data_IF_416590541105
#
_entry.id   IF_416590541105
#
_cell.length_a   1.000
_cell.length_b   1.000
_cell.length_c   1.000
_cell.angle_alpha   90.00
_cell.angle_beta   90.00
_cell.angle_gamma   90.00
#
_symmetry.space_group_name_H-M   'P 1'
#
loop_
_entity.id
_entity.type
_entity.pdbx_description
1 polymer ?
#
# COMPACT_ATOMS: atom_id res chain seq x y z
N UNK A 1 -21.75 48.15 46.98
CA UNK A 1 -20.54 47.95 46.14
C UNK A 1 -21.26 46.19 45.81
N UNK A 2 -20.94 46.51 44.57
CA UNK A 2 -21.89 44.93 44.33
C UNK A 2 -20.24 43.79 43.55
N UNK A 3 -19.94 42.97 43.87
CA UNK A 3 -19.10 42.18 43.22
C UNK A 3 -19.40 41.52 41.78
N UNK A 4 -18.64 41.69 41.18
CA UNK A 4 -18.11 41.17 39.77
C UNK A 4 -18.63 39.64 39.83
N UNK A 5 -19.48 39.06 39.09
CA UNK A 5 -19.28 36.97 39.04
C UNK A 5 -17.99 36.74 38.40
N UNK A 6 -17.66 36.11 39.42
CA UNK A 6 -16.47 34.93 38.68
C UNK A 6 -17.10 33.90 37.26
N UNK A 7 -16.44 33.60 36.26
CA UNK A 7 -16.43 32.81 35.48
C UNK A 7 -16.10 31.43 36.40
N UNK A 8 -17.30 30.41 36.11
CA UNK A 8 -17.84 28.99 36.14
C UNK A 8 -16.50 28.02 34.85
N UNK A 9 -15.56 27.90 35.70
CA UNK A 9 -14.84 26.76 34.76
C UNK A 9 -15.27 25.53 35.04
N UNK A 10 -16.16 25.14 33.61
CA UNK A 10 -16.14 23.58 33.05
C UNK A 10 -14.74 22.60 33.26
N UNK A 11 -14.22 22.08 33.70
CA UNK A 11 -13.67 21.09 33.38
C UNK A 11 -13.71 19.32 32.33
N UNK A 12 -13.40 19.26 31.56
CA UNK A 12 -13.83 17.87 31.14
C UNK A 12 -13.13 16.97 31.36
N UNK A 13 -14.39 15.84 32.30
CA UNK A 13 -13.60 14.83 33.19
C UNK A 13 -13.97 13.46 31.71
N UNK A 14 -12.99 12.16 31.89
CA UNK A 14 -12.72 10.85 31.18
C UNK A 14 -14.14 10.59 32.38
N UNK A 15 -13.40 8.51 31.70
CA UNK A 15 -14.91 8.17 32.26
C UNK A 15 -14.72 7.84 33.74
N UNK A 16 -13.59 7.82 34.43
CA UNK A 16 -13.06 7.69 35.77
C UNK A 16 -13.05 8.87 36.24
N UNK A 17 -13.73 10.17 35.97
CA UNK A 17 -13.57 11.04 36.17
C UNK A 17 -12.46 12.45 36.73
N UNK A 18 -11.30 12.05 36.08
CA UNK A 18 -10.14 12.70 35.72
C UNK A 18 -10.02 13.91 34.70
N UNK A 19 -9.89 15.21 34.83
CA UNK A 19 -9.69 16.38 34.78
C UNK A 19 -8.72 16.22 33.60
N UNK A 20 -9.46 16.12 31.85
CA UNK A 20 -8.26 16.21 30.92
C UNK A 20 -8.26 17.00 30.67
N UNK A 21 -6.46 17.22 30.90
CA UNK A 21 -5.75 18.76 30.55
C UNK A 21 -5.26 18.29 29.09
N UNK A 22 -5.97 19.65 28.37
CA UNK A 22 -5.63 19.80 26.64
C UNK A 22 -6.96 19.49 25.44
N UNK A 23 -7.70 19.46 26.24
CA UNK A 23 -9.13 20.06 25.45
C UNK A 23 -8.77 21.05 24.70
N UNK A 24 -8.60 21.29 23.33
CA UNK A 24 -8.44 23.00 22.72
C UNK A 24 -9.86 22.79 21.76
N UNK A 25 -11.09 22.93 22.70
CA UNK A 25 -12.12 22.95 22.04
C UNK A 25 -13.08 24.47 22.38
N UNK A 26 -12.91 25.37 21.95
CA UNK A 26 -13.07 26.72 22.07
C UNK A 26 -14.97 26.69 21.71
N UNK A 27 -15.50 26.77 23.03
CA UNK A 27 -17.17 26.72 23.38
C UNK A 27 -17.49 28.03 22.19
N UNK A 28 -19.17 27.81 21.73
CA UNK A 28 -19.43 28.00 20.61
C UNK A 28 -20.70 29.17 22.22
N UNK A 29 -20.72 30.38 21.53
CA UNK A 29 -21.92 31.60 22.44
C UNK A 29 -22.98 31.12 22.41
N UNK A 30 -23.92 29.98 23.19
CA UNK A 30 -25.07 29.82 22.92
C UNK A 30 -25.72 31.21 24.09
N UNK A 31 -26.67 31.47 23.18
CA UNK A 31 -27.78 32.41 23.33
C UNK A 31 -29.13 31.94 23.83
N UNK A 32 -30.14 31.95 25.36
CA UNK A 32 -31.23 31.15 26.10
C UNK A 32 -32.42 31.91 25.15
N UNK A 33 -33.42 30.84 24.80
CA UNK A 33 -34.05 31.19 24.08
C UNK A 33 -35.36 32.52 25.04
N UNK A 34 -36.12 32.63 23.87
CA UNK A 34 -37.86 33.12 24.46
C UNK A 34 -38.58 32.43 23.26
N UNK A 35 -39.56 31.88 24.18
CA UNK A 35 -40.54 30.70 23.77
C UNK A 35 -41.26 31.99 22.97
N UNK A 36 -42.06 31.56 21.69
CA UNK A 36 -43.36 31.87 21.28
C UNK A 36 -43.92 30.97 19.53
N UNK A 37 -44.69 30.15 20.20
CA UNK A 37 -45.55 29.15 18.78
C UNK A 37 -45.21 28.64 17.86
N UNK A 38 -45.51 27.48 17.50
CA UNK A 38 -44.90 26.92 16.00
C UNK A 38 -45.64 27.63 14.71
N UNK A 39 -44.17 27.54 13.82
CA UNK A 39 -44.91 27.54 12.26
C UNK A 39 -44.43 26.17 11.51
N UNK A 40 -45.23 25.62 10.95
CA UNK A 40 -45.09 24.38 10.12
C UNK A 40 -44.12 24.94 9.85
N UNK A 41 -43.24 22.95 8.97
CA UNK A 41 -42.26 22.54 8.54
C UNK A 41 -42.23 22.74 7.12
N UNK A 42 -40.92 23.93 6.66
CA UNK A 42 -40.62 23.45 5.37
C UNK A 42 -38.74 24.07 5.41
N UNK A 43 -38.14 23.71 6.31
CA UNK A 43 -36.88 23.79 5.96
C UNK A 43 -36.51 23.45 4.62
N UNK A 44 -36.32 24.16 3.57
CA UNK A 44 -35.45 24.03 2.11
C UNK A 44 -33.84 23.41 3.23
N UNK A 45 -34.07 22.33 2.92
CA UNK A 45 -32.41 21.30 3.07
C UNK A 45 -31.84 22.31 2.05
N UNK A 46 -31.19 23.08 1.59
CA UNK A 46 -30.36 23.89 0.72
C UNK A 46 -29.84 22.07 0.49
N UNK A 47 -30.35 21.46 -0.65
CA UNK A 47 -29.87 20.25 -1.36
C UNK A 47 -28.85 21.17 -2.26
N UNK A 48 -27.25 20.68 -1.88
CA UNK A 48 -26.41 20.96 -2.88
C UNK A 48 -26.70 20.17 -3.77
N UNK A 49 -26.70 20.30 -5.53
CA UNK A 49 -27.12 19.66 -6.54
C UNK A 49 -25.90 18.72 -6.30
N UNK A 50 -26.43 17.47 -6.34
CA UNK A 50 -26.24 16.25 -6.46
C UNK A 50 -24.88 16.43 -7.94
N UNK A 51 -23.86 16.01 -6.92
CA UNK A 51 -22.39 16.13 -7.63
C UNK A 51 -22.44 14.51 -8.61
N UNK A 52 -22.70 15.29 -10.05
CA UNK A 52 -23.08 14.11 -11.17
C UNK A 52 -21.75 12.98 -10.94
N UNK A 53 -22.67 11.75 -10.72
CA UNK A 53 -21.35 10.84 -10.33
C UNK A 53 -21.77 9.83 -11.47
N UNK A 54 -20.66 9.68 -11.97
CA UNK A 54 -20.66 8.31 -12.99
C UNK A 54 -20.78 6.60 -12.60
N UNK A 55 -21.76 5.98 -12.99
CA UNK A 55 -21.76 4.29 -12.34
C UNK A 55 -21.08 3.55 -13.50
N UNK A 56 -19.92 3.32 -13.19
CA UNK A 56 -18.82 2.46 -13.91
C UNK A 56 -19.23 0.69 -13.54
N UNK A 57 -18.41 0.16 -14.52
CA UNK A 57 -18.88 -1.12 -14.26
C UNK A 57 -17.50 -1.86 -14.27
N UNK A 58 -17.44 -3.00 -13.46
CA UNK A 58 -15.96 -3.32 -13.51
C UNK A 58 -16.14 -5.32 -14.03
N UNK A 59 -14.87 -6.15 -13.79
CA UNK A 59 -14.69 -7.00 -14.21
C UNK A 59 -13.89 -7.69 -12.85
N UNK A 60 -14.20 -8.47 -12.16
CA UNK A 60 -13.94 -9.12 -11.15
C UNK A 60 -12.29 -9.82 -11.83
N UNK A 61 -11.01 -9.98 -11.80
CA UNK A 61 -10.20 -10.89 -12.34
C UNK A 61 -9.43 -11.99 -11.67
N UNK A 62 -10.51 -11.94 -10.25
CA UNK A 62 -9.77 -13.02 -9.25
C UNK A 62 -9.11 -12.61 -8.36
N UNK A 63 -8.29 -13.41 -7.85
CA UNK A 63 -7.30 -13.37 -6.69
C UNK A 63 -5.46 -12.54 -7.42
N UNK A 64 -5.39 -11.88 -6.70
CA UNK A 64 -4.25 -11.16 -7.51
C UNK A 64 -3.51 -12.08 -8.47
N UNK A 65 -3.08 -13.12 -7.31
CA UNK A 65 -1.92 -14.46 -7.68
C UNK A 65 -2.27 -14.79 -9.48
N UNK A 66 -3.87 -14.71 -9.50
CA UNK A 66 -4.46 -15.42 -10.58
C UNK A 66 -3.76 -14.41 -11.81
N UNK A 67 -4.43 -13.10 -11.62
CA UNK A 67 -4.60 -12.16 -12.08
C UNK A 67 -3.22 -11.62 -12.87
N UNK A 68 -2.34 -10.99 -11.64
CA UNK A 68 -0.40 -11.20 -12.27
C UNK A 68 -0.25 -12.17 -13.10
N UNK A 69 -0.68 -12.97 -13.13
CA UNK A 69 0.34 -14.62 -13.80
C UNK A 69 0.02 -14.34 -15.39
N UNK A 70 -1.90 -14.05 -15.37
CA UNK A 70 -2.15 -14.05 -16.83
C UNK A 70 -2.05 -11.87 -17.45
N UNK A 71 -1.50 -11.55 -16.62
CA UNK A 71 -1.32 -10.26 -17.31
C UNK A 71 -0.06 -9.36 -17.47
N UNK A 72 1.05 -9.90 -16.51
CA UNK A 72 2.52 -9.52 -16.34
C UNK A 72 3.36 -9.77 -17.26
N UNK A 73 2.95 -10.37 -17.83
CA UNK A 73 4.12 -11.28 -19.14
C UNK A 73 3.97 -10.25 -20.37
N UNK A 74 5.26 -9.98 -20.89
CA UNK A 74 5.21 -9.08 -22.16
C UNK A 74 5.08 -8.25 -22.16
N UNK A 75 4.96 -7.09 -21.19
CA UNK A 75 4.61 -5.54 -21.06
C UNK A 75 5.64 -5.09 -21.68
N UNK A 76 5.84 -4.07 -21.64
CA UNK A 76 6.33 -2.47 -22.35
C UNK A 76 6.40 -1.75 -21.09
N UNK A 77 5.65 -1.88 -19.96
CA UNK A 77 5.32 -1.03 -18.67
C UNK A 77 4.80 -2.61 -17.59
N UNK A 78 5.16 -1.98 -16.67
CA UNK A 78 4.92 -3.41 -15.52
C UNK A 78 3.85 -3.09 -15.36
N UNK A 79 2.69 -4.28 -14.76
CA UNK A 79 1.23 -3.93 -14.36
C UNK A 79 1.00 -3.50 -13.65
N UNK A 80 0.22 -2.18 -13.36
CA UNK A 80 -0.68 -1.20 -12.35
C UNK A 80 -1.30 -1.56 -11.75
N UNK A 81 -1.25 -1.77 -10.20
CA UNK A 81 -2.29 -2.55 -9.43
C UNK A 81 -2.53 -1.13 -7.98
N UNK A 82 -3.89 -0.35 -8.42
CA UNK A 82 -4.23 1.02 -7.60
C UNK A 82 -4.49 0.05 -5.72
N UNK A 83 -4.19 0.13 -4.87
CA UNK A 83 -4.45 -0.25 -3.79
C UNK A 83 -4.62 0.59 -2.67
N UNK A 84 -5.35 0.40 -1.51
CA UNK A 84 -6.06 1.13 -0.51
C UNK A 84 -5.22 0.84 0.71
N UNK A 85 -4.35 -0.85 0.76
CA UNK A 85 -3.60 -1.27 1.74
C UNK A 85 -2.45 -0.85 2.21
N UNK A 86 -2.51 -0.75 3.59
CA UNK A 86 -1.19 -0.42 4.10
C UNK A 86 -0.36 -1.50 4.24
N UNK A 87 -0.31 -2.62 4.11
CA UNK A 87 0.60 -3.06 4.00
C UNK A 87 1.16 -3.29 2.67
N UNK A 88 2.61 -3.07 2.65
CA UNK A 88 3.38 -3.10 1.52
C UNK A 88 4.64 -4.49 2.00
N UNK A 89 3.92 -5.24 2.31
CA UNK A 89 5.11 -6.04 3.01
C UNK A 89 5.63 -7.09 1.37
N UNK A 90 6.41 -7.39 1.58
CA UNK A 90 6.83 -8.65 0.37
C UNK A 90 5.84 -9.96 0.78
N UNK A 91 5.70 -10.40 1.76
CA UNK A 91 5.30 -11.82 2.26
C UNK A 91 3.77 -11.49 1.82
N UNK A 92 3.13 -10.39 1.95
CA UNK A 92 1.66 -10.61 1.44
C UNK A 92 1.36 -10.20 0.08
N UNK A 93 2.14 -9.72 -0.51
CA UNK A 93 2.24 -8.72 -2.05
C UNK A 93 2.79 -9.46 -2.84
N UNK A 94 4.38 -9.96 -2.71
CA UNK A 94 5.01 -10.63 -3.56
C UNK A 94 4.54 -11.96 -4.10
N UNK A 95 4.23 -12.07 -5.51
CA UNK A 95 4.03 -12.99 -6.44
C UNK A 95 4.56 -13.83 -6.89
N UNK A 96 5.52 -14.94 -6.66
CA UNK A 96 6.90 -16.00 -7.09
C UNK A 96 6.84 -15.55 -8.59
N UNK A 97 7.82 -15.04 -9.45
CA UNK A 97 8.29 -15.42 -10.75
C UNK A 97 7.36 -14.32 -11.77
N UNK A 98 6.65 -13.34 -10.69
CA UNK A 98 6.10 -12.36 -11.68
C UNK A 98 5.93 -10.97 -10.95
N UNK A 99 6.16 -10.01 -11.99
CA UNK A 99 6.34 -8.84 -12.18
C UNK A 99 5.21 -7.49 -11.92
N UNK A 100 4.89 -6.74 -10.84
CA UNK A 100 4.02 -5.81 -11.51
C UNK A 100 4.40 -4.69 -9.89
N UNK A 101 3.78 -3.61 -10.17
CA UNK A 101 3.79 -2.87 -8.83
C UNK A 101 2.10 -2.18 -8.43
N UNK A 102 2.49 -1.80 -7.12
CA UNK A 102 0.97 -1.71 -6.51
C UNK A 102 1.34 -0.29 -6.26
N UNK A 103 0.01 0.33 -6.60
CA UNK A 103 0.05 2.31 -6.24
C UNK A 103 -0.75 2.06 -5.11
N UNK A 104 0.22 2.99 -3.75
CA UNK A 104 -0.74 2.53 -2.40
C UNK A 104 -1.84 4.33 -2.39
N UNK A 105 -2.53 4.22 -2.15
CA UNK A 105 -3.27 5.41 -1.89
C UNK A 105 -3.83 5.35 -0.34
N UNK A 106 -3.52 6.25 0.23
CA UNK A 106 -4.64 6.76 1.54
C UNK A 106 -5.04 7.72 1.32
N UNK A 107 -6.49 8.33 0.79
CA UNK A 107 -7.51 8.93 1.06
C UNK A 107 -7.56 9.91 2.52
N UNK A 108 -6.18 11.15 2.91
CA UNK A 108 -6.05 11.77 4.03
C UNK A 108 -7.11 12.28 4.06
N UNK A 109 -7.96 12.62 3.46
CA UNK A 109 -9.87 13.82 3.74
C UNK A 109 -10.42 12.86 4.00
N UNK A 110 -10.37 11.06 4.60
CA UNK A 110 -11.47 10.42 4.96
C UNK A 110 -11.32 11.30 6.88
N UNK A 111 -10.49 12.05 7.30
CA UNK A 111 -10.85 12.24 8.51
C UNK A 111 -11.43 13.44 8.82
N UNK A 112 -11.43 14.48 7.29
CA UNK A 112 -12.16 15.59 7.63
C UNK A 112 -13.50 15.85 7.12
N UNK A 113 -14.38 15.04 6.87
CA UNK A 113 -15.61 14.79 6.60
C UNK A 113 -16.90 14.12 7.57
N UNK A 114 -17.38 15.32 8.10
CA UNK A 114 -18.28 15.15 9.35
C UNK A 114 -19.81 14.22 8.68
N UNK A 115 -19.78 14.63 7.56
CA UNK A 115 -21.00 13.46 6.51
C UNK A 115 -20.31 11.78 6.31
N UNK A 116 -19.19 11.52 7.04
CA UNK A 116 -18.69 10.16 6.38
C UNK A 116 -19.33 9.29 7.08
N UNK A 117 -19.84 9.06 8.11
CA UNK A 117 -20.03 7.88 8.67
C UNK A 117 -20.93 7.54 8.10
N UNK A 118 -22.04 7.98 7.05
CA UNK A 118 -22.48 6.62 6.50
C UNK A 118 -22.28 6.56 5.31
N UNK A 119 -21.29 7.44 4.21
CA UNK A 119 -20.56 7.48 3.41
C UNK A 119 -19.12 6.37 3.50
N UNK A 120 -19.16 6.55 5.20
CA UNK A 120 -17.65 5.48 4.98
C UNK A 120 -18.37 3.86 5.23
N UNK A 121 -19.30 3.82 6.01
CA UNK A 121 -20.23 2.54 5.66
C UNK A 121 -20.33 1.96 4.62
N UNK A 122 -20.62 2.74 3.61
CA UNK A 122 -20.91 2.18 1.82
C UNK A 122 -20.02 2.62 1.26
N UNK A 123 -19.07 3.45 1.50
CA UNK A 123 -18.44 3.52 0.09
C UNK A 123 -16.49 3.39 0.37
N UNK A 124 -15.37 3.12 -0.24
CA UNK A 124 -14.29 3.28 -0.25
C UNK A 124 -13.84 4.11 -1.00
N UNK A 125 -13.29 4.97 -1.06
CA UNK A 125 -12.67 6.35 -2.01
C UNK A 125 -11.45 6.08 -2.08
N UNK A 126 -10.98 6.45 -3.40
CA UNK A 126 -9.50 5.97 -3.86
C UNK A 126 -9.45 7.55 -5.03
N UNK A 127 -8.16 7.92 -5.20
CA UNK A 127 -7.77 9.06 -5.82
C UNK A 127 -6.80 7.52 -6.88
N UNK A 128 -7.12 7.91 -8.11
CA UNK A 128 -5.62 7.54 -9.23
C UNK A 128 -5.11 8.86 -9.96
N UNK A 129 -4.00 8.96 -10.28
CA UNK A 129 -3.99 9.78 -11.45
C UNK A 129 -3.09 9.11 -12.42
N UNK A 130 -3.71 9.65 -13.38
CA UNK A 130 -3.12 9.29 -15.19
C UNK A 130 -2.44 9.82 -15.69
N UNK A 131 -1.69 9.67 -16.72
CA UNK A 131 -0.83 10.85 -17.31
C UNK A 131 -2.08 11.37 -18.28
N UNK A 132 -1.58 12.59 -18.82
CA UNK A 132 -2.20 13.21 -19.53
C UNK A 132 -2.85 12.57 -20.65
N UNK A 133 -1.72 11.78 -21.46
CA UNK A 133 -1.74 11.46 -22.80
C UNK A 133 -3.00 9.89 -22.40
N UNK A 134 -3.13 9.13 -21.04
CA UNK A 134 -4.21 8.37 -21.32
C UNK A 134 -5.64 8.48 -21.24
N UNK A 135 -6.13 9.89 -20.86
CA UNK A 135 -7.19 11.14 -20.96
C UNK A 135 -7.94 10.74 -22.03
N UNK A 136 -7.30 10.95 -23.12
CA UNK A 136 -8.18 10.63 -24.48
C UNK A 136 -8.07 9.19 -25.20
N UNK A 137 -7.23 8.47 -24.22
CA UNK A 137 -8.02 6.49 -24.30
C UNK A 137 -9.14 6.35 -24.61
N UNK A 138 -9.73 5.58 -25.87
CA UNK A 138 -10.54 5.41 -25.80
C UNK A 138 -10.68 4.11 -25.15
N UNK A 139 -11.56 3.90 -23.75
CA UNK A 139 -11.28 2.89 -22.57
C UNK A 139 -9.97 2.25 -21.99
N UNK A 140 -9.41 3.01 -21.18
CA UNK A 140 -7.82 2.81 -20.15
C UNK A 140 -8.61 1.68 -19.21
N UNK A 141 -7.58 0.90 -19.15
CA UNK A 141 -7.64 -0.35 -18.38
C UNK A 141 -7.11 0.29 -17.06
N UNK A 142 -7.54 0.04 -15.84
CA UNK A 142 -7.29 0.47 -14.47
C UNK A 142 -7.65 -0.86 -14.03
N UNK A 143 -6.71 -1.08 -12.87
CA UNK A 143 -6.91 -2.28 -12.14
C UNK A 143 -6.92 -1.97 -10.71
N UNK A 144 -7.70 -2.00 -9.67
CA UNK A 144 -7.65 -1.92 -8.40
C UNK A 144 -8.26 -2.95 -7.54
N UNK A 145 -7.46 -3.18 -6.51
CA UNK A 145 -7.24 -4.41 -5.28
C UNK A 145 -8.39 -4.02 -4.47
N UNK A 146 -9.19 -5.47 -4.41
CA UNK A 146 -10.35 -5.46 -3.20
C UNK A 146 -9.73 -5.90 -2.02
N UNK A 147 -9.69 -5.85 -0.85
CA UNK A 147 -9.73 -6.74 0.11
C UNK A 147 -10.76 -7.79 0.23
N UNK A 148 -11.61 -8.69 0.42
CA UNK A 148 -12.62 -9.43 0.81
C UNK A 148 -12.49 -10.21 1.88
N UNK A 149 -12.96 -11.22 2.41
CA UNK A 149 -13.50 -12.00 3.50
C UNK A 149 -14.01 -13.53 2.64
N UNK A 150 -13.34 -15.03 2.88
CA UNK A 150 -14.02 -15.78 1.82
C UNK A 150 -13.51 -17.41 3.41
N UNK A 151 -14.68 -17.70 3.94
CA UNK A 151 -14.22 -18.81 4.93
C UNK A 151 -13.26 -18.30 5.87
N UNK A 152 -13.74 -17.13 6.60
CA UNK A 152 -12.64 -16.59 7.51
C UNK A 152 -11.08 -15.93 7.17
N UNK A 153 -10.27 -15.81 5.65
CA UNK A 153 -9.51 -15.88 5.75
C UNK A 153 -9.48 -14.42 4.73
N UNK A 154 -8.98 -13.24 4.95
CA UNK A 154 -8.64 -12.53 3.77
C UNK A 154 -8.02 -13.20 2.37
N UNK A 155 -8.40 -12.00 1.68
CA UNK A 155 -8.38 -12.55 -0.09
C UNK A 155 -8.30 -11.57 -0.36
N UNK A 156 -7.00 -11.28 -1.67
CA UNK A 156 -7.04 -9.99 -2.29
C UNK A 156 -7.73 -10.64 -3.72
N UNK A 157 -8.23 -9.56 -4.05
CA UNK A 157 -8.91 -9.79 -5.57
C UNK A 157 -8.53 -8.41 -6.21
N UNK A 158 -9.04 -8.60 -7.48
CA UNK A 158 -8.60 -7.59 -8.46
C UNK A 158 -9.77 -7.32 -9.56
N UNK A 159 -9.84 -6.05 -9.38
CA UNK A 159 -11.36 -5.63 -10.49
C UNK A 159 -10.54 -4.82 -11.53
N UNK A 160 -10.76 -5.40 -13.10
CA UNK A 160 -10.68 -4.35 -14.02
C UNK A 160 -11.69 -3.27 -14.11
N UNK A 161 -11.61 -2.22 -13.92
CA UNK A 161 -12.70 -0.86 -14.17
C UNK A 161 -13.08 -0.85 -15.39
N UNK A 162 -14.34 -0.93 -16.14
CA UNK A 162 -14.74 -0.11 -17.39
C UNK A 162 -15.59 1.22 -17.28
N UNK A 163 -14.96 1.70 -17.84
CA UNK A 163 -15.22 3.47 -17.66
C UNK A 163 -16.43 3.72 -19.29
N UNK A 164 -16.39 3.10 -20.12
CA UNK A 164 -17.38 3.24 -21.36
C UNK A 164 -17.21 4.38 -22.06
N UNK A 165 -15.52 4.49 -22.41
CA UNK A 165 -15.11 5.50 -23.01
C UNK A 165 -14.27 6.04 -22.45
N UNK A 166 -13.73 7.20 -22.82
CA UNK A 166 -12.55 8.13 -22.46
C UNK A 166 -12.91 8.94 -20.84
N UNK A 167 -11.85 8.71 -20.18
CA UNK A 167 -11.79 8.92 -18.42
C UNK A 167 -12.20 10.70 -18.69
N UNK A 168 -13.58 10.75 -17.71
CA UNK A 168 -13.63 12.32 -17.30
C UNK A 168 -12.43 12.80 -16.38
N UNK A 169 -11.50 13.63 -16.45
CA UNK A 169 -11.12 13.77 -15.64
C UNK A 169 -11.75 14.92 -14.27
N UNK A 170 -11.62 14.78 -13.17
CA UNK A 170 -11.99 15.39 -12.23
C UNK A 170 -13.83 15.10 -11.84
N UNK A 171 -13.99 14.38 -12.37
CA UNK A 171 -15.79 13.27 -12.17
C UNK A 171 -15.24 12.66 -11.26
N UNK A 172 -16.02 11.87 -10.25
CA UNK A 172 -16.20 11.00 -9.20
C UNK A 172 -17.22 9.66 -10.21
N UNK A 173 -16.19 8.16 -10.09
CA UNK A 173 -16.84 7.31 -10.69
C UNK A 173 -17.02 6.62 -9.24
N UNK A 174 -18.26 5.64 -9.41
CA UNK A 174 -18.90 4.65 -8.36
C UNK A 174 -19.02 3.36 -9.06
N UNK A 175 -17.94 2.65 -8.38
CA UNK A 175 -18.00 1.01 -9.10
C UNK A 175 -18.91 0.18 -7.69
N UNK A 176 -19.75 -0.39 -7.83
CA UNK A 176 -20.52 -1.20 -7.08
C UNK A 176 -19.96 -2.33 -6.42
N UNK A 177 -19.94 -2.79 -5.31
CA UNK A 177 -19.18 -3.84 -5.17
C UNK A 177 -17.58 -3.97 -5.20
N UNK A 178 -16.81 -2.75 -5.36
CA UNK A 178 -15.60 -3.17 -5.90
C UNK A 178 -14.75 -2.69 -4.74
N UNK A 179 -15.20 -2.27 -3.60
CA UNK A 179 -14.51 -1.38 -2.31
C UNK A 179 -14.09 -2.67 -1.59
N UNK A 180 -13.11 -2.37 -0.48
CA UNK A 180 -12.81 -3.75 0.71
C UNK A 180 -14.03 -3.74 1.57
N UNK A 181 -14.02 -4.96 1.69
CA UNK A 181 -15.21 -5.72 2.54
C UNK A 181 -14.91 -5.33 3.87
N UNK A 182 -15.47 -4.86 4.55
CA UNK A 182 -16.14 -4.68 6.13
C UNK A 182 -16.63 -5.89 6.51
N UNK A 183 -15.90 -6.43 7.84
CA UNK A 183 -16.65 -7.76 8.32
C UNK A 183 -18.12 -7.77 8.89
N UNK A 184 -18.10 -6.31 9.25
CA UNK A 184 -19.82 -6.28 9.62
C UNK A 184 -20.33 -5.75 8.52
N UNK A 185 -20.19 -4.84 7.71
CA UNK A 185 -21.13 -4.05 6.74
C UNK A 185 -20.59 -4.62 5.21
N UNK A 186 -20.59 -5.92 5.21
CA UNK A 186 -20.37 -6.60 4.01
C UNK A 186 -18.96 -5.84 2.61
N UNK A 187 -19.29 -6.51 1.46
CA UNK A 187 -18.39 -5.62 0.87
C UNK A 187 -19.13 -3.70 -0.11
N UNK A 188 -18.26 -3.06 0.12
CA UNK A 188 -18.68 -1.95 0.25
C UNK A 188 -18.31 -1.41 -1.78
N UNK A 189 -18.87 -0.46 -1.75
CA UNK A 189 -19.02 0.50 -3.22
C UNK A 189 -17.70 0.95 -3.62
N UNK A 190 -17.02 1.04 -4.74
CA UNK A 190 -15.41 1.80 -4.59
C UNK A 190 -16.15 3.50 -5.60
N UNK A 191 -15.61 4.63 -4.65
CA UNK A 191 -15.92 6.11 -5.50
C UNK A 191 -14.16 6.40 -5.57
N UNK A 192 -14.02 6.47 -6.91
CA UNK A 192 -12.94 6.87 -7.53
C UNK A 192 -12.90 8.11 -8.33
N UNK A 193 -11.70 8.97 -7.89
CA UNK A 193 -11.42 10.02 -8.44
C UNK A 193 -10.62 10.12 -9.49
N UNK A 194 -10.59 10.19 -10.86
CA UNK A 194 -9.35 10.50 -11.67
C UNK A 194 -9.09 11.61 -11.81
N UNK A 195 -7.80 11.82 -11.70
CA UNK A 195 -6.67 13.24 -11.65
C UNK A 195 -6.27 12.78 -12.91
N UNK A 196 -5.51 14.12 -13.60
CA UNK A 196 -4.58 14.23 -14.62
C UNK A 196 -3.63 14.99 -14.34
N UNK A 197 -2.33 14.63 -14.74
CA UNK A 197 -1.53 15.67 -14.43
C UNK A 197 -1.21 16.42 -15.39
N UNK A 198 -1.52 17.42 -15.66
CA UNK A 198 -1.46 18.17 -17.16
C UNK A 198 -0.05 18.77 -17.21
N UNK A 199 0.66 19.25 -16.59
CA UNK A 199 1.80 19.96 -16.64
C UNK A 199 3.09 19.79 -16.27
N UNK A 200 3.77 18.20 -15.79
CA UNK A 200 4.93 17.75 -15.33
C UNK A 200 5.22 16.19 -15.20
N UNK A 201 5.58 15.80 -16.10
CA UNK A 201 5.59 14.34 -16.16
C UNK A 201 6.73 13.99 -15.04
N UNK A 202 7.15 15.17 -14.53
CA UNK A 202 8.15 14.66 -13.54
C UNK A 202 7.60 14.45 -11.89
N UNK A 203 6.31 15.56 -12.20
CA UNK A 203 5.09 15.24 -11.21
C UNK A 203 4.45 13.55 -11.20
N UNK A 204 4.22 13.43 -12.33
CA UNK A 204 3.38 11.78 -12.66
C UNK A 204 4.73 10.70 -12.33
N UNK A 205 5.64 11.36 -12.74
CA UNK A 205 7.02 10.24 -12.63
C UNK A 205 7.39 10.14 -11.12
N UNK A 206 7.33 11.42 -10.37
CA UNK A 206 7.66 11.43 -8.66
C UNK A 206 6.33 10.79 -8.23
N UNK A 207 4.79 11.00 -8.48
CA UNK A 207 3.47 10.31 -7.94
C UNK A 207 4.47 8.53 -8.33
N UNK A 208 5.14 7.77 -9.54
CA UNK A 208 5.08 6.78 -9.49
C UNK A 208 6.31 6.34 -8.38
N UNK A 209 7.17 7.30 -8.37
CA UNK A 209 8.30 6.78 -7.52
C UNK A 209 7.61 6.34 -6.12
N UNK A 210 6.42 6.93 -5.59
CA UNK A 210 5.93 5.90 -5.17
C UNK A 210 5.22 4.86 -4.83
N UNK A 211 4.95 4.23 -5.74
CA UNK A 211 4.50 3.02 -5.83
C UNK A 211 5.92 1.81 -5.61
N UNK A 212 5.16 0.68 -4.68
CA UNK A 212 6.02 -0.65 -4.97
C UNK A 212 6.45 -1.34 -5.71
N UNK A 213 7.27 -2.27 -6.23
CA UNK A 213 7.40 -2.97 -7.41
C UNK A 213 7.80 -4.32 -6.66
N UNK A 214 7.63 -5.38 -7.43
CA UNK A 214 7.54 -6.62 -6.50
C UNK A 214 8.27 -7.44 -7.81
N UNK A 215 8.34 -8.33 -7.48
CA UNK A 215 9.33 -9.37 -8.51
C UNK A 215 10.49 -9.05 -9.33
N UNK A 216 11.15 -7.83 -8.88
CA UNK A 216 12.35 -7.46 -9.48
C UNK A 216 13.42 -7.78 -8.34
N UNK A 217 13.06 -8.41 -7.60
CA UNK A 217 14.54 -8.61 -6.48
C UNK A 217 15.10 -9.89 -6.99
N UNK A 218 16.75 -9.85 -6.92
CA UNK A 218 16.79 -11.05 -7.71
C UNK A 218 17.93 -12.23 -5.85
N UNK A 219 17.48 -13.10 -6.13
CA UNK A 219 17.89 -14.06 -4.75
C UNK A 219 19.20 -15.00 -5.69
N UNK A 220 20.02 -14.67 -4.63
CA UNK A 220 21.50 -15.77 -5.05
C UNK A 220 21.63 -16.47 -3.44
N UNK A 221 22.46 -17.59 -3.86
CA UNK A 221 23.30 -17.90 -3.09
C UNK A 221 24.84 -18.29 -3.06
N UNK A 222 25.35 -18.21 -1.73
CA UNK A 222 26.93 -18.65 -1.72
C UNK A 222 27.06 -19.86 -0.81
N UNK A 223 27.34 -20.80 -1.29
CA UNK A 223 27.93 -21.83 -0.34
C UNK A 223 28.99 -21.83 0.22
N UNK A 224 29.17 -21.77 1.50
CA UNK A 224 30.52 -21.92 2.11
C UNK A 224 30.82 -23.75 2.34
N UNK A 225 31.97 -23.55 1.84
CA UNK A 225 33.04 -24.69 1.97
C UNK A 225 33.97 -24.66 3.12
N UNK A 226 34.43 -26.23 3.48
CA UNK A 226 35.59 -26.18 4.41
C UNK A 226 36.79 -25.63 3.75
N UNK A 227 37.08 -25.55 2.53
CA UNK A 227 38.31 -24.39 2.12
C UNK A 227 37.42 -23.06 2.27
N UNK A 228 36.43 -22.25 2.74
CA UNK A 228 36.04 -21.57 2.84
C UNK A 228 36.19 -21.20 4.06
N UNK A 229 36.11 -22.03 5.44
CA UNK A 229 36.40 -22.09 6.64
C UNK A 229 37.30 -22.10 7.13
N UNK A 230 38.16 -22.33 6.16
CA UNK A 230 39.94 -22.27 6.41
C UNK A 230 40.36 -20.99 5.73
N UNK A 231 40.03 -20.35 4.88
CA UNK A 231 40.74 -19.66 4.61
C UNK A 231 39.41 -17.97 3.96
N UNK A 232 38.70 -18.01 4.78
CA UNK A 232 37.37 -16.97 4.41
C UNK A 232 37.04 -17.24 2.67
N UNK A 233 36.03 -16.51 2.73
CA UNK A 233 35.00 -16.29 1.59
C UNK A 233 34.82 -14.86 0.82
N UNK A 234 34.89 -14.74 -0.12
CA UNK A 234 35.23 -13.53 -1.17
C UNK A 234 34.25 -14.28 -2.07
N UNK A 235 33.11 -13.19 -2.32
CA UNK A 235 32.16 -12.89 -3.09
C UNK A 235 31.89 -11.78 -3.96
N UNK A 236 31.88 -12.06 -5.24
CA UNK A 236 31.70 -10.98 -5.96
C UNK A 236 30.57 -10.60 -6.41
N UNK A 237 29.84 -9.81 -6.20
CA UNK A 237 28.20 -9.34 -7.30
C UNK A 237 28.43 -8.44 -7.96
N UNK A 238 28.02 -9.01 -9.02
CA UNK A 238 27.82 -8.60 -10.09
C UNK A 238 26.17 -7.74 -10.61
N UNK A 239 26.51 -6.51 -10.90
CA UNK A 239 25.14 -5.51 -11.32
C UNK A 239 24.77 -6.07 -12.92
N UNK A 240 24.07 -6.29 -13.01
CA UNK A 240 23.00 -6.75 -14.37
C UNK A 240 22.86 -5.02 -15.27
N UNK A 241 23.37 -5.06 -16.16
CA UNK A 241 22.82 -4.07 -17.41
C UNK A 241 23.49 -2.67 -17.29
N UNK A 242 24.70 -2.55 -16.71
CA UNK A 242 25.60 -1.59 -16.36
C UNK A 242 27.32 -2.60 -17.04
N UNK A 243 27.76 -2.46 -17.84
CA UNK A 243 28.91 -3.15 -18.75
C UNK A 243 30.13 -2.03 -17.60
N UNK A 244 30.09 -1.36 -17.14
CA UNK A 244 30.94 -0.23 -16.63
C UNK A 244 31.64 -0.09 -15.21
N UNK A 245 30.62 -0.44 -14.36
CA UNK A 245 30.79 -0.55 -12.80
C UNK A 245 31.28 -1.84 -12.15
N UNK A 246 32.14 -1.18 -11.28
CA UNK A 246 32.66 -2.14 -10.31
C UNK A 246 31.74 -2.98 -9.39
N UNK A 247 32.31 -4.34 -9.52
CA UNK A 247 31.62 -5.14 -8.93
C UNK A 247 32.23 -5.05 -7.31
N UNK A 248 30.65 -5.07 -6.39
CA UNK A 248 31.23 -4.98 -5.30
C UNK A 248 31.56 -6.70 -4.68
N UNK A 249 32.25 -6.48 -3.41
CA UNK A 249 32.68 -7.91 -3.23
C UNK A 249 32.34 -8.10 -1.63
N UNK A 250 31.92 -8.84 -1.27
CA UNK A 250 31.45 -9.27 0.21
C UNK A 250 32.62 -10.22 0.81
N UNK A 251 33.37 -9.67 1.62
CA UNK A 251 34.30 -10.74 2.50
C UNK A 251 34.05 -11.17 3.65
N UNK A 252 33.99 -12.04 4.03
CA UNK A 252 34.08 -13.16 5.64
C UNK A 252 35.65 -13.21 5.97
N UNK A 253 35.96 -13.22 6.93
CA UNK A 253 37.02 -14.38 7.40
C UNK A 253 36.53 -15.13 7.81
N UNK A 254 37.80 -15.98 7.64
CA UNK A 254 37.83 -17.49 7.99
C UNK A 254 37.57 -17.48 9.65
N UNK A 255 37.88 -17.12 10.49
CA UNK A 255 37.19 -17.06 12.18
C UNK A 255 36.06 -16.36 12.22
N UNK A 256 35.34 -15.59 11.17
CA UNK A 256 33.65 -15.31 11.78
C UNK A 256 32.89 -16.33 11.04
N UNK A 257 33.35 -16.65 9.82
CA UNK A 257 32.83 -17.75 9.39
C UNK A 257 32.34 -18.98 10.49
N UNK A 258 33.78 -19.49 11.24
CA UNK A 258 33.31 -20.71 11.81
C UNK A 258 32.97 -20.25 12.66
N UNK A 259 33.06 -19.16 13.53
CA UNK A 259 31.85 -18.38 14.62
C UNK A 259 30.96 -18.73 14.24
N UNK A 260 30.19 -18.08 12.92
CA UNK A 260 28.61 -18.15 12.65
C UNK A 260 28.58 -19.84 12.12
N UNK A 261 29.16 -20.81 11.95
CA UNK A 261 28.91 -21.93 11.83
C UNK A 261 28.63 -22.92 13.14
N UNK A 262 29.80 -22.69 14.37
CA UNK A 262 29.18 -23.13 15.11
C UNK A 262 28.24 -22.74 15.68
N UNK A 263 27.94 -20.98 16.12
CA UNK A 263 26.47 -20.78 17.02
C UNK A 263 25.86 -21.62 15.92
N UNK A 264 25.39 -21.34 14.67
CA UNK A 264 24.25 -21.92 14.01
C UNK A 264 24.24 -23.28 13.78
N UNK A 265 25.28 -23.85 14.27
CA UNK A 265 25.16 -25.65 14.84
C UNK A 265 24.58 -25.54 16.37
N UNK A 266 24.85 -25.24 17.12
CA UNK A 266 24.25 -25.23 18.14
C UNK A 266 22.78 -24.87 18.56
N UNK A 267 22.47 -23.86 18.07
CA UNK A 267 21.04 -23.61 18.01
C UNK A 267 20.41 -24.33 17.08
N UNK A 268 20.66 -25.21 16.28
CA UNK A 268 19.99 -25.95 15.41
C UNK A 268 20.02 -27.30 15.72
N UNK A 269 20.77 -27.59 16.96
CA UNK A 269 20.65 -28.96 17.73
C UNK A 269 19.42 -28.40 18.86
N UNK A 270 19.25 -27.16 19.15
CA UNK A 270 17.75 -27.03 20.13
C UNK A 270 16.84 -26.68 19.54
N UNK A 271 16.53 -26.82 18.35
CA UNK A 271 14.80 -26.65 17.66
C UNK A 271 15.31 -27.75 16.55
N UNK A 272 14.32 -28.73 16.78
CA UNK A 272 14.14 -30.33 15.37
C UNK A 272 14.25 -29.50 13.79
N UNK A 273 15.03 -29.10 13.66
CA UNK A 273 15.25 -28.68 12.37
C UNK A 273 15.32 -30.00 10.59
N UNK A 274 14.39 -29.49 10.16
CA UNK A 274 14.46 -30.56 9.32
C UNK A 274 15.92 -30.67 8.00
N UNK A 275 16.19 -32.19 8.22
CA UNK A 275 17.26 -32.30 7.25
C UNK A 275 17.02 -31.90 5.82
N UNK A 276 18.22 -31.83 5.16
CA UNK A 276 18.16 -31.31 3.71
C UNK A 276 18.62 -29.74 3.47
N UNK A 277 18.75 -28.44 3.99
CA UNK A 277 18.69 -27.09 2.81
C UNK A 277 20.17 -26.77 3.18
N UNK A 278 20.98 -26.99 4.52
CA UNK A 278 21.80 -26.48 4.39
C UNK A 278 21.69 -25.59 5.78
N UNK A 279 22.79 -24.80 5.87
CA UNK A 279 22.56 -23.52 7.24
C UNK A 279 22.62 -22.64 7.02
N UNK A 280 21.62 -22.12 7.10
CA UNK A 280 21.87 -20.16 6.62
C UNK A 280 22.63 -19.29 7.99
N UNK A 281 23.82 -19.53 7.23
CA UNK A 281 24.81 -18.03 8.21
C UNK A 281 24.17 -16.75 7.99
N UNK A 282 24.12 -16.18 7.11
CA UNK A 282 23.88 -14.67 6.78
C UNK A 282 22.96 -14.90 5.80
N UNK A 283 21.79 -13.62 6.00
CA UNK A 283 20.95 -12.62 4.58
C UNK A 283 21.56 -11.44 4.82
N UNK A 284 22.23 -11.42 3.64
CA UNK A 284 22.46 -9.57 3.45
C UNK A 284 21.14 -9.35 2.04
N UNK A 285 20.86 -8.12 2.75
CA UNK A 285 20.41 -7.29 0.98
C UNK A 285 21.33 -6.47 0.73
N UNK A 286 21.16 -6.19 -0.76
CA UNK A 286 21.93 -5.17 -1.66
C UNK A 286 21.11 -3.99 -2.05
N UNK A 287 20.41 -3.07 -1.39
CA UNK A 287 19.59 -2.15 -2.12
C UNK A 287 19.89 -1.83 -3.77
N UNK A 288 19.24 -1.78 -5.00
CA UNK A 288 18.94 -1.46 -6.15
C UNK A 288 20.61 -2.45 -7.05
N UNK A 289 20.48 -3.74 -6.84
CA UNK A 289 21.51 -5.05 -6.73
C UNK A 289 20.81 -5.84 -7.78
N UNK A 290 18.99 -5.88 -8.04
CA UNK A 290 18.27 -6.39 -8.47
C UNK A 290 18.12 -6.19 -9.77
N UNK A 291 16.61 -6.47 -10.84
CA UNK A 291 16.58 -6.13 -11.95
C UNK A 291 16.04 -4.52 -12.07
N UNK A 292 16.37 -4.11 -13.14
CA UNK A 292 15.55 -2.75 -13.67
C UNK A 292 14.37 -3.45 -14.27
N UNK A 293 13.19 -2.13 -14.07
CA UNK A 293 11.38 -2.38 -14.11
C UNK A 293 11.59 -2.25 -15.52
N UNK A 294 10.77 -2.48 -16.26
CA UNK A 294 10.45 -2.10 -17.65
C UNK A 294 10.59 -1.06 -18.32
N UNK A 295 10.07 0.18 -17.39
CA UNK A 295 9.89 1.63 -17.39
C UNK A 295 11.57 2.00 -16.89
N UNK A 296 12.12 1.25 -16.07
CA UNK A 296 13.55 2.11 -15.64
C UNK A 296 13.23 3.38 -14.46
N UNK A 297 12.28 3.30 -14.16
CA UNK A 297 11.50 3.86 -12.91
C UNK A 297 12.15 3.37 -11.92
N UNK A 298 12.48 2.19 -11.81
CA UNK A 298 12.80 1.60 -10.45
C UNK A 298 13.75 -0.07 -10.35
N UNK A 299 14.65 0.07 -9.58
CA UNK A 299 15.39 -1.27 -9.79
C UNK A 299 15.28 -2.00 -8.15
N UNK A 300 15.07 -3.31 -8.40
CA UNK A 300 14.86 -4.32 -7.59
C UNK A 300 16.16 -4.47 -6.79
N UNK A 301 16.13 -5.00 -5.58
CA UNK A 301 17.55 -5.44 -4.35
C UNK A 301 17.92 -6.84 -5.10
N UNK A 302 19.33 -7.02 -4.26
CA UNK A 302 19.55 -8.28 -4.31
C UNK A 302 19.65 -8.58 -3.11
N UNK A 303 19.19 -10.32 -3.29
CA UNK A 303 19.09 -10.81 -1.29
C UNK A 303 19.77 -12.07 -1.41
N UNK A 304 21.01 -12.20 -0.83
CA UNK A 304 22.14 -12.74 -0.89
C UNK A 304 22.26 -13.58 0.12
N UNK A 305 21.61 -14.53 0.31
CA UNK A 305 22.16 -15.64 1.08
C UNK A 305 23.53 -16.70 1.09
N UNK A 306 23.72 -16.62 2.64
CA UNK A 306 25.00 -17.43 2.41
C UNK A 306 24.76 -18.64 3.21
N UNK A 307 24.84 -19.98 2.94
CA UNK A 307 24.69 -20.90 3.47
C UNK A 307 25.67 -22.46 3.58
N UNK A 308 26.01 -22.75 4.53
CA UNK A 308 26.92 -23.90 4.84
C UNK A 308 26.34 -25.18 4.44
N UNK A 309 26.94 -26.17 3.78
CA UNK A 309 26.67 -27.55 3.64
C UNK A 309 27.63 -28.55 4.58
N UNK A 310 27.19 -28.89 5.41
CA UNK A 310 27.89 -29.54 6.20
C UNK A 310 28.57 -30.92 5.59
#
# INVERSE_FOLDING_TARGET
MKSAPQPATIHDVDEDDNIILHSKRSAIRVMKGTSKSPPRSHSRINSRTPQKCIFGKSVCRGPIGKMVKEYSLNLNHPLTIFTRSQDQSRERNEIPGYRFRKVFFTDETEILNPDATYDRGRYVRLTAFIPEREKTHPDPRIYVEQRVYQDNREMIMVHELIFGGAIQVGTEYVFPACGDEDIHLGKRDLRLTIQSIKLQQDTFDNYMHRAKYYGYDRKDHVFVSQYSLSNGLIYTIRRLGSGEESPYKVFLEAADLQTLVDAKCKMRHAIDAVPGEGIELLKLRFPGYGEYTEDKMDIGDLDLRILYKP
#
